data_IF_354754391924
#
_entry.id   IF_354754391924
#
_cell.length_a   1.000
_cell.length_b   1.000
_cell.length_c   1.000
_cell.angle_alpha   90.00
_cell.angle_beta   90.00
_cell.angle_gamma   90.00
#
_symmetry.space_group_name_H-M   'P 1'
#
loop_
_entity.id
_entity.type
_entity.pdbx_description
1 polymer ?
#
# COMPACT_ATOMS: atom_id res chain seq x y z
N UNK A 1 17.00 6.05 0.29
CA UNK A 1 16.05 5.41 -0.20
C UNK A 1 16.05 6.19 -1.27
N UNK A 2 16.00 5.27 -2.95
CA UNK A 2 15.63 5.65 -3.74
C UNK A 2 14.50 5.10 -4.34
N UNK A 3 13.76 6.18 -5.15
CA UNK A 3 12.32 5.63 -5.63
C UNK A 3 11.59 6.59 -6.96
N UNK A 4 11.25 5.91 -7.86
CA UNK A 4 10.61 6.79 -8.88
C UNK A 4 9.71 7.69 -8.42
N UNK A 5 9.35 9.07 -8.51
CA UNK A 5 8.48 10.38 -7.80
C UNK A 5 6.76 9.68 -8.06
N UNK A 6 6.62 8.87 -8.48
CA UNK A 6 5.18 8.28 -9.20
C UNK A 6 5.53 6.68 -8.95
N UNK A 7 5.25 6.15 -8.04
CA UNK A 7 5.21 4.32 -8.04
C UNK A 7 3.78 4.07 -7.35
N UNK A 8 4.12 2.97 -6.96
CA UNK A 8 3.01 1.77 -6.32
C UNK A 8 3.65 0.72 -5.68
N UNK A 9 3.58 -0.38 -4.79
CA UNK A 9 4.35 -1.18 -4.42
C UNK A 9 5.19 -1.81 -3.95
N UNK A 10 6.19 -0.73 -3.78
CA UNK A 10 7.83 -0.39 -3.57
C UNK A 10 8.54 -0.65 -5.10
N UNK A 11 7.44 -0.71 -6.29
CA UNK A 11 8.17 -0.83 -7.66
C UNK A 11 9.65 0.10 -7.84
N UNK A 12 10.65 -0.38 -8.42
CA UNK A 12 11.52 0.31 -8.72
C UNK A 12 12.47 1.00 -7.50
N UNK A 13 12.15 0.80 -5.83
CA UNK A 13 12.48 1.38 -4.70
C UNK A 13 13.80 0.55 -4.53
N UNK A 14 14.84 1.14 -4.39
CA UNK A 14 16.26 0.42 -3.99
C UNK A 14 16.64 1.18 -2.40
N UNK A 15 17.00 0.26 -1.49
CA UNK A 15 18.60 1.00 -0.81
C UNK A 15 19.79 0.74 -1.00
N UNK A 16 20.31 2.28 -1.09
CA UNK A 16 21.30 2.60 -1.31
C UNK A 16 22.36 2.79 0.03
N UNK A 17 23.21 1.87 -0.22
CA UNK A 17 24.44 2.05 1.21
C UNK A 17 25.78 2.46 0.20
N UNK A 18 25.89 2.73 -0.39
CA UNK A 18 27.02 2.91 -1.17
C UNK A 18 27.28 2.98 -2.88
N UNK A 19 27.95 3.43 -3.49
CA UNK A 19 28.41 3.97 -5.30
C UNK A 19 27.76 2.47 -5.69
N UNK A 20 28.31 1.49 -5.27
CA UNK A 20 27.64 0.05 -6.34
C UNK A 20 26.33 0.18 -6.33
N UNK A 21 25.49 0.03 -4.75
CA UNK A 21 24.46 -0.34 -4.92
C UNK A 21 23.77 0.88 -6.09
N UNK A 22 23.91 2.15 -5.69
CA UNK A 22 23.54 2.79 -6.86
C UNK A 22 23.62 2.91 -8.20
N UNK A 23 24.79 2.66 -8.62
CA UNK A 23 24.80 2.57 -10.06
C UNK A 23 23.96 0.96 -10.46
N UNK A 24 24.21 -0.26 -9.97
CA UNK A 24 23.36 -1.20 -9.73
C UNK A 24 21.76 -0.73 -10.09
N UNK A 25 21.48 0.36 -9.23
CA UNK A 25 19.73 0.52 -9.06
C UNK A 25 19.40 1.51 -10.37
N UNK A 26 20.26 2.24 -10.35
CA UNK A 26 20.40 3.40 -11.74
C UNK A 26 20.24 2.97 -12.83
N UNK A 27 20.69 1.52 -13.17
CA UNK A 27 20.86 0.48 -14.32
C UNK A 27 19.15 0.18 -14.52
N UNK A 28 18.94 -0.51 -13.30
CA UNK A 28 17.60 -1.16 -12.86
C UNK A 28 16.57 -0.19 -13.61
N UNK A 29 16.81 1.07 -12.97
CA UNK A 29 15.49 2.23 -12.72
C UNK A 29 15.57 2.37 -14.90
N UNK A 30 16.80 2.84 -15.22
CA UNK A 30 16.53 3.64 -16.71
C UNK A 30 16.41 2.69 -17.54
N UNK A 31 16.18 1.35 -17.05
CA UNK A 31 15.60 0.36 -18.30
C UNK A 31 14.00 -0.09 -17.78
N UNK A 32 13.23 0.40 -16.71
CA UNK A 32 12.08 -0.14 -16.64
C UNK A 32 11.24 1.39 -16.08
N UNK A 33 11.89 2.59 -15.79
CA UNK A 33 10.84 3.82 -15.32
C UNK A 33 10.05 4.04 -16.34
N UNK A 34 10.24 3.54 -17.55
CA UNK A 34 9.50 4.22 -18.37
C UNK A 34 7.92 3.69 -18.37
N UNK A 35 8.07 2.56 -18.29
CA UNK A 35 6.77 1.73 -17.96
C UNK A 35 5.84 2.36 -17.02
N UNK A 36 5.97 3.21 -15.54
CA UNK A 36 5.08 3.98 -14.57
C UNK A 36 5.57 5.06 -15.06
N UNK A 37 6.79 5.96 -15.71
CA UNK A 37 7.00 6.91 -15.43
C UNK A 37 5.54 7.72 -17.18
N UNK A 38 5.62 6.96 -17.96
CA UNK A 38 5.26 7.73 -19.45
C UNK A 38 3.62 7.28 -18.72
N UNK A 39 2.85 6.30 -18.63
CA UNK A 39 1.58 6.42 -17.90
C UNK A 39 1.03 7.30 -17.20
N UNK A 40 2.32 8.28 -15.85
CA UNK A 40 2.16 9.57 -15.55
C UNK A 40 2.19 10.47 -16.41
N UNK A 41 3.22 10.91 -16.99
CA UNK A 41 3.59 11.70 -17.97
C UNK A 41 2.18 11.97 -19.18
N UNK A 42 1.38 10.82 -19.14
CA UNK A 42 -0.11 11.07 -19.86
C UNK A 42 -0.79 11.94 -19.26
N UNK A 43 -0.79 11.30 -17.85
CA UNK A 43 -1.69 12.48 -16.77
C UNK A 43 -1.33 13.73 -16.77
N UNK A 44 -0.11 14.09 -16.74
CA UNK A 44 0.52 15.38 -16.38
C UNK A 44 -0.06 16.34 -17.34
N UNK A 45 0.09 15.90 -18.37
CA UNK A 45 0.04 16.94 -19.81
C UNK A 45 -0.92 17.28 -19.97
N UNK A 46 -2.55 16.53 -19.43
CA UNK A 46 -3.57 16.88 -19.44
C UNK A 46 -4.15 18.29 -18.19
N UNK A 47 -3.04 18.36 -17.33
CA UNK A 47 -3.05 19.81 -16.18
C UNK A 47 -1.85 20.68 -16.59
N UNK A 48 -2.38 22.19 -16.33
CA UNK A 48 -1.38 23.05 -16.19
C UNK A 48 -1.11 22.53 -14.70
N UNK A 49 0.87 22.38 -14.74
CA UNK A 49 1.51 22.15 -13.80
C UNK A 49 2.10 23.65 -12.80
N UNK A 50 1.89 23.83 -11.48
CA UNK A 50 2.71 24.51 -10.46
C UNK A 50 4.42 24.54 -11.33
N UNK A 51 4.56 26.25 -11.91
CA UNK A 51 6.15 26.47 -12.31
C UNK A 51 7.42 25.48 -11.32
N UNK A 52 7.37 25.29 -10.33
CA UNK A 52 8.00 24.67 -9.25
C UNK A 52 8.42 23.18 -9.37
N UNK A 53 7.27 22.84 -10.14
CA UNK A 53 7.23 21.20 -10.83
C UNK A 53 6.87 21.20 -12.31
N UNK A 54 7.48 22.22 -13.14
CA UNK A 54 6.39 22.14 -14.45
C UNK A 54 8.01 21.06 -15.14
N UNK A 55 8.84 21.11 -14.44
CA UNK A 55 10.20 20.53 -15.29
C UNK A 55 10.16 19.10 -15.09
N UNK A 56 9.24 18.45 -13.78
CA UNK A 56 9.37 17.00 -13.20
C UNK A 56 8.32 16.14 -14.10
N UNK A 57 9.22 14.85 -14.20
CA UNK A 57 8.38 14.24 -14.69
C UNK A 57 8.18 12.53 -14.56
N UNK A 58 7.22 11.93 -14.30
CA UNK A 58 7.07 10.60 -14.04
C UNK A 58 8.47 9.73 -14.19
N UNK A 59 9.68 10.27 -14.87
CA UNK A 59 10.98 9.72 -15.09
C UNK A 59 11.57 10.21 -14.32
N UNK A 60 11.44 10.94 -13.27
CA UNK A 60 12.54 11.56 -12.42
C UNK A 60 12.44 10.75 -11.10
N UNK A 61 13.22 10.09 -10.42
CA UNK A 61 13.99 10.20 -9.65
C UNK A 61 13.26 10.77 -7.72
N UNK A 62 13.37 10.06 -6.55
CA UNK A 62 13.44 10.98 -5.15
C UNK A 62 14.26 10.15 -4.73
N UNK A 63 15.12 10.79 -4.10
CA UNK A 63 16.32 10.50 -2.87
C UNK A 63 16.02 10.55 -1.38
N UNK A 64 15.35 9.80 -0.82
CA UNK A 64 14.83 9.87 0.68
C UNK A 64 16.09 9.21 1.52
N UNK A 65 16.29 10.02 3.00
CA UNK A 65 16.44 9.18 3.97
C UNK A 65 16.47 8.07 4.38
N UNK A 66 16.86 6.85 4.80
CA UNK A 66 16.83 5.47 4.81
C UNK A 66 16.18 5.70 6.72
N UNK A 67 14.85 5.97 6.55
CA UNK A 67 13.72 5.99 8.32
C UNK A 67 13.34 4.28 8.36
N UNK A 68 13.38 4.28 9.45
CA UNK A 68 12.89 3.24 9.81
C UNK A 68 12.03 3.30 10.94
N UNK A 69 10.67 2.30 11.57
CA UNK A 69 9.70 2.12 12.59
C UNK A 69 8.92 1.35 12.21
N UNK A 70 7.70 1.50 12.89
CA UNK A 70 6.23 0.44 12.14
C UNK A 70 5.85 1.58 11.37
N UNK A 71 5.28 0.64 10.17
CA UNK A 71 4.85 1.39 9.34
C UNK A 71 3.01 1.58 9.33
N UNK A 72 2.14 2.62 9.46
CA UNK A 72 0.91 2.52 9.67
C UNK A 72 0.15 3.64 8.59
N UNK A 73 -0.70 3.22 8.72
CA UNK A 73 -1.22 4.11 7.34
C UNK A 73 -2.99 4.66 7.76
N UNK A 74 -3.41 5.71 8.31
CA UNK A 74 -4.25 6.20 8.34
C UNK A 74 -5.26 6.26 6.84
N UNK A 75 -6.37 5.93 6.98
CA UNK A 75 -7.14 6.02 5.71
C UNK A 75 -8.18 7.12 5.91
N UNK A 76 -9.26 7.43 5.25
CA UNK A 76 -10.26 8.23 5.48
C UNK A 76 -10.68 9.15 4.11
N UNK A 77 -11.48 10.34 4.09
CA UNK A 77 -12.51 11.04 3.65
C UNK A 77 -12.19 12.45 3.78
N UNK A 78 -12.33 13.37 2.69
CA UNK A 78 -12.49 15.08 3.22
C UNK A 78 -13.43 14.88 2.40
N UNK A 79 -14.57 15.63 2.94
CA UNK A 79 -15.71 16.05 2.31
C UNK A 79 -16.49 17.32 2.56
N UNK A 80 -16.63 18.69 1.91
CA UNK A 80 -16.94 19.69 2.06
C UNK A 80 -16.23 20.25 3.23
N UNK A 81 -14.76 20.05 3.47
CA UNK A 81 -14.21 20.30 4.50
C UNK A 81 -13.95 19.46 5.44
N UNK A 82 -14.67 18.70 5.87
CA UNK A 82 -14.63 17.73 7.15
C UNK A 82 -14.10 16.52 6.86
N UNK A 83 -13.08 16.76 7.60
CA UNK A 83 -11.89 15.41 7.40
C UNK A 83 -12.51 14.76 8.60
N UNK A 84 -12.28 13.26 8.36
CA UNK A 84 -12.75 12.11 8.89
C UNK A 84 -11.82 10.71 8.32
N UNK A 85 -11.21 9.79 9.75
CA UNK A 85 -10.65 8.88 9.33
C UNK A 85 -11.45 7.81 9.85
N UNK A 86 -11.33 6.74 8.52
CA UNK A 86 -12.33 5.58 8.56
C UNK A 86 -11.58 4.13 9.32
N UNK A 87 -10.07 4.34 9.21
CA UNK A 87 -9.02 3.19 9.99
C UNK A 87 -7.65 3.32 9.74
N UNK A 88 -6.94 2.87 10.73
CA UNK A 88 -5.75 2.90 10.59
C UNK A 88 -5.18 1.10 10.25
N UNK A 89 -4.26 1.18 9.42
CA UNK A 89 -3.62 -0.27 9.13
C UNK A 89 -2.23 -0.30 9.32
N UNK A 90 -2.23 -1.21 10.12
CA UNK A 90 -0.51 -1.83 10.51
C UNK A 90 0.35 -2.42 8.55
N UNK A 91 0.86 -1.47 8.52
CA UNK A 91 2.04 -2.66 7.00
C UNK A 91 3.04 -3.08 7.67
N UNK A 92 2.85 -4.46 7.49
CA UNK A 92 4.16 -5.09 8.10
C UNK A 92 5.21 -5.41 7.59
N UNK A 93 6.21 -5.26 7.04
CA UNK A 93 7.45 -6.01 6.67
C UNK A 93 8.69 -6.94 6.37
N UNK A 94 9.20 -7.36 5.64
CA UNK A 94 9.89 -8.62 6.23
C UNK A 94 10.87 -8.41 7.32
N UNK A 95 11.89 -9.32 7.99
CA UNK A 95 12.77 -9.08 9.09
C UNK A 95 13.83 -8.15 8.69
N UNK A 96 14.19 -7.72 7.29
CA UNK A 96 14.98 -6.46 6.64
C UNK A 96 14.39 -5.41 5.54
N UNK A 97 13.06 -5.43 6.06
CA UNK A 97 12.33 -4.03 5.93
C UNK A 97 12.29 -3.28 4.76
N UNK A 98 11.97 -4.83 3.38
CA UNK A 98 12.39 -4.31 2.35
C UNK A 98 11.15 -5.04 1.56
N UNK A 99 10.12 -5.74 1.57
CA UNK A 99 8.90 -6.43 1.33
C UNK A 99 7.87 -6.17 2.32
N UNK A 100 6.62 -5.67 1.95
CA UNK A 100 5.48 -5.57 2.77
C UNK A 100 4.89 -7.60 2.82
N UNK A 101 5.08 -8.09 3.81
CA UNK A 101 4.61 -9.26 4.18
C UNK A 101 2.76 -9.67 4.64
N UNK A 102 2.67 -8.21 5.21
CA UNK A 102 1.17 -8.71 5.12
C UNK A 102 0.56 -6.58 5.78
N UNK A 103 -1.01 -6.70 5.20
CA UNK A 103 -1.61 -5.73 6.08
C UNK A 103 -2.74 -5.62 7.24
N UNK A 104 -2.26 -5.55 7.92
CA UNK A 104 -3.38 -6.07 9.37
C UNK A 104 -3.85 -4.99 9.71
N UNK A 105 -5.54 -5.10 10.08
CA UNK A 105 -6.38 -4.00 10.71
C UNK A 105 -7.10 -4.78 11.30
N UNK A 106 -7.95 -3.97 12.96
CA UNK A 106 -7.77 -2.93 13.25
C UNK A 106 -5.60 -2.47 13.50
N UNK A 107 -5.30 -1.46 13.05
CA UNK A 107 -3.72 -1.32 13.74
C UNK A 107 -3.98 -1.02 15.60
N UNK A 108 -2.65 -2.01 15.70
CA UNK A 108 -1.80 -2.14 16.78
C UNK A 108 -1.51 -1.36 17.57
N UNK A 109 -0.69 -0.49 16.98
CA UNK A 109 0.14 0.96 17.34
C UNK A 109 -1.21 1.22 18.37
N UNK A 110 -0.21 2.09 19.35
CA UNK A 110 -0.73 2.76 20.36
C UNK A 110 -1.76 3.74 19.96
N UNK A 111 -3.13 3.85 20.61
CA UNK A 111 -3.97 5.08 20.35
C UNK A 111 -3.57 6.69 20.30
N UNK A 112 -2.63 7.09 21.26
CA UNK A 112 -1.93 8.11 21.55
C UNK A 112 -1.12 8.16 19.62
N UNK A 113 -0.01 7.21 19.53
CA UNK A 113 0.28 7.52 17.92
C UNK A 113 -0.46 7.39 16.85
N UNK A 114 -1.89 6.40 16.61
CA UNK A 114 -2.24 6.78 15.93
C UNK A 114 -3.72 7.99 15.94
N UNK A 115 -4.22 8.45 16.56
CA UNK A 115 -4.10 9.73 16.69
C UNK A 115 -3.61 11.28 16.22
N UNK A 116 -1.95 11.00 16.78
CA UNK A 116 -1.03 12.12 16.09
C UNK A 116 -1.06 11.93 14.80
N UNK A 117 -0.87 10.18 14.50
CA UNK A 117 -1.06 10.26 12.64
C UNK A 117 -2.07 11.03 11.91
N UNK A 118 -3.36 10.87 12.50
CA UNK A 118 -5.00 11.18 12.09
C UNK A 118 -4.44 12.70 11.60
N UNK A 119 -4.25 13.53 12.86
CA UNK A 119 -4.35 14.92 13.50
C UNK A 119 -3.20 15.36 12.19
N UNK A 120 -2.03 14.84 11.93
CA UNK A 120 -0.74 15.22 11.26
C UNK A 120 -1.70 15.19 10.13
N UNK A 121 -2.43 13.82 9.43
CA UNK A 121 -2.98 13.91 8.58
C UNK A 121 -3.65 15.08 7.88
N UNK A 122 -5.21 15.37 8.65
CA UNK A 122 -5.72 16.68 8.87
C UNK A 122 -4.99 17.49 8.34
N UNK A 123 -4.47 18.03 9.63
CA UNK A 123 -3.46 19.35 9.09
C UNK A 123 -2.99 19.18 7.40
N UNK A 124 -2.33 18.59 7.28
CA UNK A 124 -1.64 18.38 5.57
C UNK A 124 -2.71 18.44 4.81
N UNK A 125 -3.57 17.76 4.68
CA UNK A 125 -5.04 17.38 3.90
C UNK A 125 -5.72 18.72 3.76
N UNK A 126 -5.74 19.75 4.75
CA UNK A 126 -6.54 21.12 4.81
C UNK A 126 -5.32 21.80 4.64
N UNK A 127 -4.28 21.96 4.40
CA UNK A 127 -2.94 22.81 4.09
C UNK A 127 -2.82 22.61 2.26
N UNK A 128 -3.11 21.91 2.25
CA UNK A 128 -2.88 21.75 0.85
C UNK A 128 -4.43 21.53 -0.16
N UNK A 129 -5.69 22.01 0.54
CA UNK A 129 -6.67 22.32 -0.21
C UNK A 129 -6.97 21.13 -0.24
N UNK A 130 -6.79 19.70 -0.11
CA UNK A 130 -7.64 18.54 -0.38
C UNK A 130 -9.19 18.61 0.20
N UNK A 131 -10.04 18.28 -0.93
CA UNK A 131 -11.21 18.21 -0.28
C UNK A 131 -12.00 17.11 -1.40
N UNK A 132 -13.32 16.83 -1.12
CA UNK A 132 -14.13 15.53 -1.66
C UNK A 132 -13.50 14.48 -2.67
N UNK A 133 -13.03 14.16 -1.49
CA UNK A 133 -12.32 13.02 -1.70
C UNK A 133 -11.44 11.88 -0.47
N UNK A 134 -11.26 10.38 -0.96
CA UNK A 134 -10.95 9.57 -0.50
C UNK A 134 -9.30 9.94 0.12
N UNK A 135 -8.38 9.25 0.53
CA UNK A 135 -6.87 9.76 1.21
C UNK A 135 -6.54 7.86 2.24
N UNK A 136 -5.17 7.90 1.60
CA UNK A 136 -4.00 6.95 2.39
C UNK A 136 -3.00 7.81 2.59
N UNK A 137 -2.38 7.79 3.44
CA UNK A 137 -1.03 8.15 4.11
C UNK A 137 -0.35 7.23 4.88
N UNK A 138 0.91 7.35 4.41
CA UNK A 138 1.64 6.13 5.16
C UNK A 138 2.76 7.14 6.06
N UNK A 139 2.93 5.99 7.27
CA UNK A 139 3.56 7.21 8.09
C UNK A 139 4.80 5.82 8.47
N UNK A 140 5.59 6.10 9.03
CA UNK A 140 6.85 5.43 10.08
C UNK A 140 6.62 6.09 11.44
N UNK A 141 6.56 5.27 12.27
CA UNK A 141 6.79 5.73 14.02
C UNK A 141 7.47 4.80 14.07
N UNK A 142 8.69 5.75 14.37
CA UNK A 142 9.85 5.16 15.14
C UNK A 142 9.15 4.92 17.17
N UNK A 143 9.80 3.44 17.54
CA UNK A 143 9.58 3.35 18.70
C UNK A 143 10.56 4.04 19.88
N UNK A 144 11.86 4.28 19.53
CA UNK A 144 12.87 4.19 19.96
C UNK A 144 12.94 5.78 20.74
N UNK A 145 12.73 6.78 19.04
CA UNK A 145 13.07 7.92 19.49
C UNK A 145 11.33 8.58 20.20
N UNK A 146 10.09 7.87 19.47
CA UNK A 146 8.64 8.29 19.44
C UNK A 146 8.73 9.20 18.23
N UNK A 147 9.92 9.66 17.25
CA UNK A 147 8.91 10.01 16.06
C UNK A 147 8.14 9.63 14.77
N UNK A 148 7.51 10.25 14.41
CA UNK A 148 6.16 10.23 13.29
C UNK A 148 7.02 10.63 12.25
N UNK A 149 7.19 9.87 10.98
CA UNK A 149 7.53 10.53 10.07
C UNK A 149 6.36 10.04 8.46
N UNK A 150 6.70 11.23 7.86
CA UNK A 150 5.49 10.93 6.50
C UNK A 150 5.86 10.11 5.64
N UNK A 151 5.60 9.08 5.28
CA UNK A 151 6.44 8.59 3.64
C UNK A 151 6.01 9.11 2.49
N UNK A 152 4.03 8.91 2.43
CA UNK A 152 3.70 9.22 0.99
C UNK A 152 1.62 9.65 1.40
N UNK A 153 1.62 10.57 0.78
CA UNK A 153 -0.02 11.00 0.44
C UNK A 153 -0.42 10.56 -0.41
N UNK A 154 -1.29 9.53 -0.57
CA UNK A 154 -2.14 8.59 -1.31
C UNK A 154 -3.98 9.97 -1.82
N UNK A 155 -3.89 10.65 -2.60
CA UNK A 155 -5.21 10.76 -2.37
C UNK A 155 -6.38 10.55 -3.32
N UNK A 156 -6.17 8.66 -2.65
CA UNK A 156 -6.94 7.61 -3.34
C UNK A 156 -6.94 6.92 -1.88
N UNK A 157 -8.10 6.10 -2.12
CA UNK A 157 -8.36 4.89 -1.48
C UNK A 157 -7.12 3.93 -1.45
N UNK A 158 -6.71 2.95 -0.54
CA UNK A 158 -5.79 1.63 -1.35
C UNK A 158 -6.65 0.80 -1.33
N UNK A 159 -6.28 0.18 -2.32
CA UNK A 159 -7.01 -1.34 -2.67
C UNK A 159 -6.49 -2.48 -2.11
N UNK A 160 -5.51 -2.30 -0.91
CA UNK A 160 -5.16 -2.90 -0.39
C UNK A 160 -6.10 -3.25 0.69
N UNK A 161 -6.33 -2.31 1.12
CA UNK A 161 -7.09 -2.31 2.71
C UNK A 161 -8.53 -2.77 2.70
N UNK A 162 -9.05 -2.43 1.57
CA UNK A 162 -10.88 -2.65 0.96
C UNK A 162 -11.33 -4.30 1.69
N UNK A 163 -11.16 -4.89 1.84
CA UNK A 163 -11.42 -6.49 2.37
C UNK A 163 -11.55 -6.50 3.83
N UNK A 164 -10.10 -5.14 4.65
CA UNK A 164 -10.19 -5.42 6.32
C UNK A 164 -11.09 -4.78 6.43
N UNK A 165 -11.28 -3.20 6.28
CA UNK A 165 -12.83 -3.12 6.42
C UNK A 165 -14.21 -2.91 6.07
N UNK A 166 -14.44 -4.06 5.34
CA UNK A 166 -15.58 -4.54 4.85
C UNK A 166 -15.86 -5.84 6.18
N UNK A 167 -14.57 -6.33 6.43
CA UNK A 167 -14.94 -7.92 7.27
C UNK A 167 -14.42 -7.52 8.88
N UNK A 168 -14.31 -6.39 9.20
CA UNK A 168 -14.16 -5.41 10.34
C UNK A 168 -14.99 -4.22 10.74
N UNK A 169 -15.33 -3.87 9.39
CA UNK A 169 -16.67 -2.51 9.41
C UNK A 169 -17.87 -2.35 9.31
N UNK A 170 -17.81 -3.39 8.10
CA UNK A 170 -19.12 -3.67 7.20
C UNK A 170 -19.33 -3.08 6.24
N UNK A 171 -18.26 -1.90 5.95
CA UNK A 171 -18.05 -1.26 4.87
C UNK A 171 -16.77 -1.10 4.15
N UNK A 172 -16.67 -1.53 2.77
CA UNK A 172 -15.47 -1.40 2.13
C UNK A 172 -14.95 0.33 1.92
N UNK A 173 -13.58 0.46 1.74
CA UNK A 173 -13.21 1.85 1.45
C UNK A 173 -13.92 1.80 -0.06
N UNK A 174 -13.96 1.20 -1.00
CA UNK A 174 -14.89 1.18 -1.96
C UNK A 174 -15.80 2.01 -2.06
N UNK A 175 -16.62 1.26 -0.95
CA UNK A 175 -18.36 2.25 -1.20
C UNK A 175 -17.87 3.22 -0.41
N UNK A 176 -17.04 3.87 0.39
CA UNK A 176 -16.92 5.46 1.33
C UNK A 176 -16.71 6.07 -0.26
N UNK A 177 -15.56 5.42 -0.95
CA UNK A 177 -15.52 6.61 -2.24
C UNK A 177 -16.65 6.45 -2.79
N UNK A 178 -17.24 5.50 -3.19
CA UNK A 178 -18.38 5.57 -4.09
C UNK A 178 -19.42 6.82 -2.98
N UNK A 179 -19.51 6.66 -2.22
CA UNK A 179 -20.29 7.61 -1.30
C UNK A 179 -19.93 8.65 -1.69
N UNK A 180 -18.60 9.19 -1.12
CA UNK A 180 -17.78 10.56 -1.11
C UNK A 180 -18.24 10.99 -2.37
N UNK A 181 -18.35 10.45 -3.63
CA UNK A 181 -18.02 10.85 -4.95
C UNK A 181 -19.65 11.12 -5.03
N UNK A 182 -20.70 10.85 -5.00
CA UNK A 182 -22.05 11.13 -5.20
C UNK A 182 -22.25 12.27 -4.18
N UNK A 183 -21.34 13.03 -3.68
CA UNK A 183 -21.73 13.80 -2.37
C UNK A 183 -22.39 13.80 -1.07
N UNK A 184 -22.30 12.36 -0.99
CA UNK A 184 -23.23 11.37 0.26
C UNK A 184 -22.14 11.82 1.04
N UNK A 185 -22.45 11.75 2.81
CA UNK A 185 -21.30 11.61 3.89
C UNK A 185 -21.47 10.22 4.13
N UNK A 186 -20.71 9.09 4.17
CA UNK A 186 -20.78 7.78 4.38
C UNK A 186 -21.03 7.68 5.65
N UNK A 187 -22.32 6.70 5.96
CA UNK A 187 -22.43 6.44 7.27
C UNK A 187 -21.08 5.29 7.91
N UNK A 188 -20.24 5.51 8.20
CA UNK A 188 -19.53 4.49 9.04
C UNK A 188 -19.11 4.49 10.76
N UNK A 189 -19.33 3.57 10.78
CA UNK A 189 -19.13 3.05 12.10
C UNK A 189 -18.12 1.88 12.27
N UNK A 190 -17.70 1.58 13.17
CA UNK A 190 -16.38 1.36 13.70
C UNK A 190 -17.05 -0.43 14.04
N UNK A 191 -16.70 -1.81 13.53
CA UNK A 191 -17.06 -3.15 14.33
C UNK A 191 -18.75 -3.34 13.74
N UNK A 192 -18.50 -2.90 12.87
CA UNK A 192 -20.46 -3.23 12.15
C UNK A 192 -19.99 -4.73 11.34
N UNK A 193 -18.87 -5.11 11.21
CA UNK A 193 -18.44 -6.28 10.25
C UNK A 193 -18.19 -8.07 10.82
N UNK A 194 -18.28 -8.98 10.53
CA UNK A 194 -18.42 -10.04 11.28
C UNK A 194 -16.94 -10.09 12.26
N UNK A 195 -16.55 -9.61 11.78
CA UNK A 195 -15.09 -10.01 12.54
C UNK A 195 -14.21 -8.99 13.44
N UNK A 196 -13.44 -9.03 13.99
CA UNK A 196 -12.82 -8.28 15.07
C UNK A 196 -11.48 -8.21 14.58
N UNK A 197 -10.94 -8.72 13.61
CA UNK A 197 -9.46 -8.74 12.91
C UNK A 197 -9.67 -9.35 11.41
N UNK A 198 -8.70 -8.00 10.52
CA UNK A 198 -8.40 -9.04 9.27
C UNK A 198 -6.79 -9.00 9.02
N UNK A 199 -6.98 -9.50 7.96
CA UNK A 199 -5.37 -9.00 6.90
C UNK A 199 -5.59 -9.61 5.59
N UNK A 200 -4.50 -8.79 4.89
CA UNK A 200 -3.71 -9.64 3.35
C UNK A 200 -2.75 -9.93 3.99
N UNK A 201 -2.46 -11.02 3.73
CA UNK A 201 -0.99 -11.82 3.60
C UNK A 201 -0.36 -11.92 2.30
N UNK A 202 1.22 -11.56 2.02
CA UNK A 202 2.06 -11.27 0.67
C UNK A 202 2.62 -12.68 0.85
N UNK A 203 2.21 -13.58 0.09
CA UNK A 203 2.97 -14.87 0.08
C UNK A 203 3.96 -14.24 -0.86
N UNK A 204 5.30 -14.43 -0.71
CA UNK A 204 6.58 -13.85 -1.07
C UNK A 204 7.72 -15.02 -1.16
N UNK A 205 8.20 -15.10 -2.22
CA UNK A 205 9.75 -16.13 -3.04
C UNK A 205 10.57 -14.76 -3.11
N UNK A 206 12.19 -14.79 -1.63
CA UNK A 206 12.63 -13.49 -1.31
C UNK A 206 14.47 -14.44 -2.62
N UNK A 207 14.44 -14.33 -3.81
CA UNK A 207 15.70 -14.80 -4.49
C UNK A 207 15.38 -14.11 -5.85
N UNK A 208 16.78 -13.64 -6.20
CA UNK A 208 16.83 -12.90 -7.23
C UNK A 208 17.09 -13.75 -8.27
N UNK A 209 17.36 -14.93 -8.33
CA UNK A 209 17.17 -15.75 -9.23
C UNK A 209 15.71 -16.23 -10.32
N UNK A 210 15.75 -16.22 -11.16
CA UNK A 210 14.71 -16.46 -12.07
C UNK A 210 14.47 -17.94 -11.63
N UNK A 211 13.06 -18.26 -11.59
CA UNK A 211 12.74 -19.52 -11.39
C UNK A 211 11.14 -19.98 -12.45
N UNK A 212 11.16 -21.23 -12.71
CA UNK A 212 9.50 -21.87 -13.64
C UNK A 212 9.02 -22.52 -12.59
N UNK A 213 7.41 -21.83 -12.56
CA UNK A 213 6.52 -22.59 -11.59
C UNK A 213 5.91 -23.89 -12.24
N UNK A 214 6.67 -24.98 -11.46
CA UNK A 214 6.55 -26.39 -12.07
C UNK A 214 4.71 -26.63 -11.39
N UNK A 215 4.30 -25.86 -10.80
CA UNK A 215 3.26 -26.80 -9.84
C UNK A 215 2.79 -25.19 -9.05
N UNK A 216 1.22 -25.20 -9.18
CA UNK A 216 0.19 -23.76 -8.29
C UNK A 216 -0.49 -24.48 -7.79
N UNK A 217 -1.40 -24.09 -6.86
CA UNK A 217 -2.69 -24.68 -5.96
C UNK A 217 -3.43 -24.83 -7.21
N UNK A 218 -4.16 -25.69 -7.66
CA UNK A 218 -5.34 -26.12 -8.23
C UNK A 218 -6.49 -25.17 -7.31
N UNK A 219 -7.62 -25.25 -8.72
CA UNK A 219 -9.45 -24.76 -8.13
C UNK A 219 -9.68 -25.73 -6.64
N UNK A 220 -9.33 -27.19 -7.19
CA UNK A 220 -9.94 -27.66 -5.93
C UNK A 220 -9.44 -27.64 -4.65
N UNK A 221 -7.86 -27.21 -4.67
CA UNK A 221 -6.94 -26.71 -3.05
C UNK A 221 -7.52 -25.35 -2.76
N UNK A 222 -7.99 -24.60 -3.62
CA UNK A 222 -8.25 -22.99 -3.26
C UNK A 222 -9.62 -23.70 -2.58
N UNK A 223 -10.74 -24.12 -3.28
CA UNK A 223 -11.75 -24.78 -2.26
C UNK A 223 -11.81 -25.58 -1.24
N UNK A 224 -10.96 -26.18 -1.12
CA UNK A 224 -10.79 -26.88 0.50
C UNK A 224 -10.28 -26.03 1.46
N UNK A 225 -9.36 -24.87 0.98
CA UNK A 225 -9.46 -23.53 1.66
C UNK A 225 -10.99 -22.74 2.09
N UNK A 226 -11.28 -22.50 1.52
CA UNK A 226 -12.70 -21.68 1.06
C UNK A 226 -13.66 -22.57 1.95
N UNK A 227 -13.57 -24.01 1.92
CA UNK A 227 -14.54 -25.30 2.64
C UNK A 227 -13.94 -24.87 4.19
N UNK A 228 -13.13 -24.67 4.45
CA UNK A 228 -12.59 -24.38 5.90
C UNK A 228 -12.34 -23.09 6.53
N UNK A 229 -12.40 -22.18 5.67
CA UNK A 229 -12.10 -20.74 5.91
C UNK A 229 -13.24 -19.97 5.06
N UNK A 230 -14.66 -20.14 5.25
CA UNK A 230 -15.26 -19.52 4.16
C UNK A 230 -14.60 -17.87 3.67
N UNK A 231 -14.71 -17.29 4.45
CA UNK A 231 -14.38 -15.88 4.32
C UNK A 231 -12.80 -15.62 4.13
N UNK A 232 -12.00 -16.87 3.58
CA UNK A 232 -10.41 -16.86 3.26
C UNK A 232 -10.69 -16.38 1.70
N UNK A 233 -9.79 -15.38 1.01
CA UNK A 233 -9.83 -15.42 -0.38
C UNK A 233 -8.58 -15.20 -0.49
N UNK A 234 -8.19 -16.30 -1.76
CA UNK A 234 -6.89 -16.38 -2.20
C UNK A 234 -6.53 -16.22 -3.69
N UNK A 235 -5.52 -15.05 -3.93
CA UNK A 235 -5.34 -15.02 -5.45
C UNK A 235 -3.76 -14.95 -5.72
N UNK A 236 -3.52 -16.28 -6.81
CA UNK A 236 -2.76 -16.53 -7.12
C UNK A 236 -1.83 -15.65 -8.66
N UNK A 237 -0.90 -14.77 -8.03
CA UNK A 237 -0.33 -14.08 -9.36
C UNK A 237 0.35 -15.25 -10.37
N UNK A 238 1.01 -16.35 -10.17
CA UNK A 238 2.00 -16.92 -10.94
C UNK A 238 0.89 -18.24 -11.70
N UNK A 239 1.18 -18.32 -12.68
CA UNK A 239 0.43 -19.60 -13.43
C UNK A 239 1.62 -20.77 -13.71
N UNK A 240 1.11 -21.91 -13.45
CA UNK A 240 2.11 -22.86 -13.91
C UNK A 240 2.58 -22.38 -15.13
N UNK A 241 3.84 -23.13 -15.38
CA UNK A 241 4.87 -22.91 -16.71
C UNK A 241 5.51 -21.19 -16.79
N UNK A 242 4.79 -20.72 -15.98
CA UNK A 242 5.11 -19.11 -15.71
C UNK A 242 6.36 -19.04 -15.26
N UNK A 243 7.38 -17.89 -15.79
CA UNK A 243 8.65 -17.41 -15.31
C UNK A 243 8.27 -16.44 -13.88
N UNK A 244 8.91 -16.15 -12.94
CA UNK A 244 9.34 -15.12 -11.99
C UNK A 244 9.42 -13.51 -12.56
N UNK A 245 10.37 -13.57 -13.26
CA UNK A 245 10.94 -12.41 -13.80
C UNK A 245 9.70 -11.69 -14.90
N UNK A 246 8.44 -12.71 -15.37
CA UNK A 246 7.18 -12.74 -16.32
C UNK A 246 6.52 -11.76 -15.35
N UNK A 247 6.61 -11.69 -14.00
CA UNK A 247 5.50 -11.44 -12.84
C UNK A 247 5.66 -9.73 -13.18
N UNK A 248 4.47 -9.01 -13.30
CA UNK A 248 4.00 -7.92 -12.99
C UNK A 248 4.39 -7.34 -11.83
N UNK A 249 4.32 -5.92 -11.87
CA UNK A 249 4.21 -4.63 -10.09
C UNK A 249 5.27 -6.23 -9.17
N UNK A 250 6.34 -6.26 -9.11
CA UNK A 250 7.21 -6.74 -8.48
C UNK A 250 8.08 -5.69 -7.65
N UNK A 251 8.44 -5.74 -6.45
CA UNK A 251 9.16 -4.87 -5.34
C UNK A 251 10.39 -5.38 -5.95
N UNK A 252 12.23 -4.92 -5.72
CA UNK A 252 13.04 -5.38 -6.37
C UNK A 252 13.80 -6.54 -5.48
N UNK A 253 13.35 -6.94 -4.44
CA UNK A 253 14.19 -8.13 -3.72
C UNK A 253 13.54 -9.20 -3.50
N UNK A 254 11.82 -9.44 -3.93
CA UNK A 254 10.87 -10.23 -3.97
C UNK A 254 10.39 -10.48 -5.01
N UNK A 255 9.64 -11.58 -5.20
CA UNK A 255 8.21 -11.94 -6.31
C UNK A 255 7.49 -12.26 -5.08
N UNK A 256 5.76 -11.94 -5.65
CA UNK A 256 4.63 -11.77 -5.21
C UNK A 256 4.00 -12.96 -5.61
N UNK A 257 4.09 -14.13 -4.91
CA UNK A 257 3.53 -15.34 -5.45
C UNK A 257 1.85 -15.26 -5.56
N UNK A 258 1.33 -15.05 -4.37
CA UNK A 258 0.12 -14.87 -3.89
C UNK A 258 -0.11 -13.69 -2.83
N UNK A 259 -1.64 -13.67 -3.04
CA UNK A 259 -2.33 -12.66 -1.63
C UNK A 259 -3.18 -13.24 -1.00
N UNK A 260 -3.20 -13.34 0.31
CA UNK A 260 -4.32 -14.71 1.10
C UNK A 260 -5.28 -13.27 1.95
N UNK A 261 -6.20 -13.35 1.88
CA UNK A 261 -7.20 -12.28 2.92
C UNK A 261 -7.73 -13.51 3.80
N UNK A 262 -7.51 -12.86 5.18
CA UNK A 262 -8.07 -13.50 6.20
C UNK A 262 -8.93 -12.90 7.36
N UNK A 263 -9.86 -12.95 7.76
CA UNK A 263 -10.30 -12.54 8.88
C UNK A 263 -10.47 -13.50 10.04
N UNK A 264 -10.67 -13.34 10.99
CA UNK A 264 -11.04 -13.86 12.58
C UNK A 264 -11.50 -12.93 13.74
N UNK A 265 -12.01 -13.64 14.90
CA UNK A 265 -12.10 -12.94 16.28
C UNK A 265 -10.84 -13.07 17.02
N UNK A 266 -9.88 -13.47 16.88
CA UNK A 266 -8.55 -13.95 17.60
C UNK A 266 -7.65 -13.51 16.66
N UNK A 267 -6.34 -12.93 17.12
CA UNK A 267 -4.88 -12.65 16.98
C UNK A 267 -3.82 -14.21 17.16
N UNK A 268 -3.98 -15.11 15.63
CA UNK A 268 -3.01 -16.64 16.26
C UNK A 268 -2.37 -16.96 14.93
#
# INVERSE_FOLDING_TARGET
>A
WIKPIKGYGSMLGFRINNAHDFEHAIGIIREKISRIGDSFNTILSWITLPEEVRGITGNHLIAEECISGLEIAPEGSVQHGVYRAHGMIDMVRDHNHKSFLRYEYPSKSPRNIQQRAIDLAEKILKKIGFDNGCFNMEFFWNQDTDDLWIIEINPRISQSHSYQFEMVDGMSNHEIAIHVALGDQPHFEHGQGPYKHAAKCLLRHYSQDDAVATRVPTERDLLKIKSAQPDTDVVITLKKGGCLSELLDQDAYSYLLAEVYVAGNTVH
#
